data_IF_364446253263
#
_entry.id   IF_364446253263
#
_cell.length_a   1.000
_cell.length_b   1.000
_cell.length_c   1.000
_cell.angle_alpha   90.00
_cell.angle_beta   90.00
_cell.angle_gamma   90.00
#
_symmetry.space_group_name_H-M   'P 1'
#
loop_
_entity.id
_entity.type
_entity.pdbx_description
1 polymer ?
#
# COMPACT_ATOMS: atom_id res chain seq x y z
N UNK A 1 24.20 -10.75 -23.75
CA UNK A 1 23.00 -10.62 -22.91
C UNK A 1 22.15 -9.26 -22.89
N UNK A 2 21.22 -8.61 -23.71
CA UNK A 2 21.15 -6.92 -23.51
C UNK A 2 19.53 -7.41 -22.60
N UNK A 3 18.90 -6.38 -22.17
CA UNK A 3 17.35 -6.03 -21.69
C UNK A 3 16.64 -5.39 -22.50
N UNK A 4 15.84 -5.86 -23.70
CA UNK A 4 15.28 -4.49 -24.50
C UNK A 4 13.94 -4.08 -23.43
N UNK A 5 13.76 -2.23 -23.26
CA UNK A 5 13.13 -2.08 -22.31
C UNK A 5 11.58 -1.28 -23.06
N UNK A 6 10.36 -2.24 -22.54
CA UNK A 6 9.62 -1.19 -22.47
C UNK A 6 9.46 -0.17 -21.68
N UNK A 7 8.96 0.99 -21.98
CA UNK A 7 9.00 1.92 -21.36
C UNK A 7 6.88 2.23 -20.84
N UNK A 8 6.45 1.99 -19.27
CA UNK A 8 5.21 2.12 -19.10
C UNK A 8 5.02 3.70 -18.79
N UNK A 9 3.93 4.66 -19.54
CA UNK A 9 3.30 5.83 -18.65
C UNK A 9 3.33 5.80 -17.05
N UNK A 10 3.28 6.25 -15.99
CA UNK A 10 2.79 6.32 -14.75
C UNK A 10 3.17 7.83 -13.93
N UNK A 11 2.19 8.03 -13.06
CA UNK A 11 2.42 9.33 -12.00
C UNK A 11 2.14 10.78 -13.18
N UNK A 12 2.82 11.92 -12.47
CA UNK A 12 2.69 13.41 -12.81
C UNK A 12 3.19 13.18 -14.62
N UNK A 13 3.81 12.65 -15.05
CA UNK A 13 4.57 12.11 -16.32
C UNK A 13 3.52 12.22 -17.18
N UNK A 14 2.80 11.31 -17.10
CA UNK A 14 1.79 10.49 -17.73
C UNK A 14 0.47 11.24 -17.63
N UNK A 15 0.32 11.60 -16.33
CA UNK A 15 -1.27 12.37 -16.16
C UNK A 15 -1.23 13.60 -16.72
N UNK A 16 -0.34 14.66 -17.02
CA UNK A 16 -0.14 15.59 -18.31
C UNK A 16 -0.02 15.51 -19.67
N UNK A 17 0.52 14.34 -19.74
CA UNK A 17 0.06 13.68 -21.35
C UNK A 17 -0.78 12.99 -21.67
N UNK A 18 -2.09 12.53 -21.19
CA UNK A 18 -2.92 12.15 -21.35
C UNK A 18 -4.39 11.97 -20.12
N UNK A 19 -4.40 12.61 -19.09
CA UNK A 19 -5.39 12.83 -17.96
C UNK A 19 -5.40 11.61 -16.98
N UNK A 20 -4.39 10.45 -17.21
CA UNK A 20 -4.61 8.91 -16.61
C UNK A 20 -3.15 8.82 -15.90
N UNK A 21 -3.32 8.82 -14.53
CA UNK A 21 -2.42 8.57 -13.65
C UNK A 21 -1.39 7.34 -14.14
N UNK A 22 -2.26 6.51 -13.99
CA UNK A 22 -1.61 4.64 -14.41
C UNK A 22 -2.51 4.44 -15.97
N UNK A 23 -2.11 5.13 -16.99
CA UNK A 23 -2.80 4.21 -18.36
C UNK A 23 -3.13 2.49 -17.76
N UNK A 24 -4.23 2.11 -18.46
CA UNK A 24 -4.37 0.47 -18.26
C UNK A 24 -2.90 0.00 -19.30
N UNK A 25 -2.52 0.22 -20.28
CA UNK A 25 -1.51 -0.73 -20.86
C UNK A 25 -0.13 -0.75 -20.18
N UNK A 26 0.09 0.37 -19.12
CA UNK A 26 0.79 0.51 -18.48
C UNK A 26 0.92 -1.28 -17.18
N UNK A 27 -0.34 -1.29 -16.84
CA UNK A 27 -0.80 -2.23 -15.75
C UNK A 27 -0.59 -3.46 -16.71
N UNK A 28 -0.75 -4.01 -17.67
CA UNK A 28 -0.99 -4.86 -18.81
C UNK A 28 0.53 -5.37 -18.98
N UNK A 29 1.39 -4.24 -19.64
CA UNK A 29 2.26 -4.57 -19.87
C UNK A 29 3.26 -5.03 -18.30
N UNK A 30 2.88 -4.78 -17.34
CA UNK A 30 3.23 -5.29 -15.85
C UNK A 30 2.94 -6.71 -15.93
N UNK A 31 1.74 -7.35 -16.07
CA UNK A 31 1.07 -8.37 -16.00
C UNK A 31 1.45 -9.45 -17.05
N UNK A 32 1.88 -8.81 -18.45
CA UNK A 32 2.33 -9.60 -19.47
C UNK A 32 3.36 -10.15 -19.06
N UNK A 33 4.65 -8.97 -18.55
CA UNK A 33 5.82 -8.98 -18.70
C UNK A 33 6.61 -9.95 -17.59
N UNK A 34 5.86 -9.41 -16.76
CA UNK A 34 5.87 -9.95 -14.55
C UNK A 34 6.88 -9.21 -14.07
N UNK A 35 8.09 -8.31 -14.48
CA UNK A 35 8.84 -8.06 -13.91
C UNK A 35 9.34 -6.82 -14.63
N UNK A 36 9.03 -5.34 -13.74
CA UNK A 36 9.27 -4.40 -14.01
C UNK A 36 9.77 -3.54 -12.76
N UNK A 37 10.78 -2.17 -13.65
CA UNK A 37 11.49 -1.11 -12.36
C UNK A 37 10.60 -0.11 -13.04
N UNK A 38 10.67 0.47 -11.79
CA UNK A 38 10.09 1.89 -11.73
C UNK A 38 10.60 2.63 -10.52
N UNK A 39 10.87 4.00 -10.81
CA UNK A 39 11.13 5.16 -10.26
C UNK A 39 10.41 5.71 -9.33
N UNK A 40 10.83 6.83 -8.72
CA UNK A 40 9.71 7.55 -7.24
C UNK A 40 8.84 8.18 -8.65
N UNK A 41 7.36 7.91 -8.32
CA UNK A 41 5.87 8.00 -8.84
C UNK A 41 5.59 9.44 -8.11
N UNK A 42 5.46 10.55 -8.58
CA UNK A 42 4.67 11.58 -8.29
C UNK A 42 3.28 11.87 -8.27
N UNK A 43 2.30 11.92 -7.35
CA UNK A 43 1.01 11.79 -7.37
C UNK A 43 0.79 13.31 -6.76
N UNK A 44 -0.54 14.50 -7.24
CA UNK A 44 -0.93 14.77 -6.31
C UNK A 44 -2.20 14.45 -5.26
N UNK A 45 -2.27 14.90 -4.35
CA UNK A 45 -3.30 14.55 -3.23
C UNK A 45 -4.43 15.83 -3.76
N UNK A 46 -5.41 15.01 -4.52
CA UNK A 46 -6.61 16.40 -4.84
C UNK A 46 -7.95 15.12 -4.31
N UNK A 47 -8.61 16.08 -5.05
CA UNK A 47 -10.21 15.32 -5.12
C UNK A 47 -10.11 14.51 -5.81
N UNK A 48 -9.70 14.20 -6.79
CA UNK A 48 -9.96 12.96 -8.03
C UNK A 48 -9.30 12.25 -7.51
N UNK A 49 -8.18 12.17 -6.96
CA UNK A 49 -7.43 10.91 -6.38
C UNK A 49 -8.41 10.07 -5.01
N UNK A 50 -8.75 11.31 -3.93
CA UNK A 50 -9.44 10.77 -2.99
C UNK A 50 -11.39 10.04 -3.53
N UNK A 51 -11.40 10.43 -4.45
CA UNK A 51 -13.01 10.27 -5.02
C UNK A 51 -13.12 8.99 -5.95
N UNK A 52 -11.37 8.39 -6.14
CA UNK A 52 -11.14 7.11 -6.99
C UNK A 52 -10.93 6.14 -5.85
N UNK A 53 -11.39 6.80 -4.54
CA UNK A 53 -10.55 5.94 -3.24
C UNK A 53 -9.57 5.66 -2.97
N UNK A 54 -8.30 6.33 -4.11
CA UNK A 54 -6.99 5.67 -3.59
C UNK A 54 -6.29 6.76 -2.82
N UNK A 55 -5.45 6.22 -1.62
CA UNK A 55 -4.34 7.14 -1.37
C UNK A 55 -3.43 7.52 -2.20
N UNK A 56 -2.89 6.94 -2.87
CA UNK A 56 -1.62 7.10 -3.94
C UNK A 56 -1.36 5.55 -4.85
N UNK A 57 -0.55 6.03 -6.12
CA UNK A 57 -0.61 5.66 -7.12
C UNK A 57 0.08 4.20 -6.49
N UNK A 58 0.97 4.06 -5.35
CA UNK A 58 1.58 2.65 -5.15
C UNK A 58 0.86 1.98 -4.47
N UNK A 59 -0.54 1.92 -3.64
CA UNK A 59 -1.38 1.36 -3.32
C UNK A 59 -2.26 0.48 -4.73
N UNK A 60 -2.41 1.83 -5.35
CA UNK A 60 -3.25 1.22 -7.02
C UNK A 60 -2.49 0.16 -7.77
N UNK A 61 -1.24 0.30 -8.04
CA UNK A 61 -0.48 -0.44 -8.36
C UNK A 61 -0.19 -1.74 -7.31
N UNK A 62 -0.21 -2.17 -6.48
CA UNK A 62 -0.46 -2.97 -5.41
C UNK A 62 -1.62 -3.97 -5.94
N UNK A 63 -2.71 -3.70 -5.71
CA UNK A 63 -4.44 -4.00 -5.87
C UNK A 63 -4.56 -4.41 -7.25
N UNK A 64 -3.69 -3.56 -8.18
CA UNK A 64 -3.98 -4.11 -9.68
C UNK A 64 -3.02 -5.36 -10.26
N UNK A 65 -1.93 -5.64 -9.42
CA UNK A 65 -1.27 -6.55 -9.59
C UNK A 65 -0.65 -7.35 -8.67
N UNK A 66 -1.71 -7.58 -7.84
CA UNK A 66 -1.60 -7.95 -6.31
C UNK A 66 -0.38 -8.41 -6.08
N UNK A 67 0.20 -7.13 -5.95
CA UNK A 67 1.78 -7.15 -5.17
C UNK A 67 1.33 -7.66 -3.96
N UNK A 68 1.40 -8.74 -3.03
CA UNK A 68 0.71 -8.71 -1.81
C UNK A 68 2.14 -8.36 -0.40
N UNK A 69 3.28 -8.24 -1.15
CA UNK A 69 4.83 -8.22 -0.31
C UNK A 69 5.39 -6.95 -1.03
N UNK A 70 5.72 -6.47 -0.04
CA UNK A 70 6.70 -5.59 0.02
C UNK A 70 8.27 -5.78 0.91
N UNK A 71 9.30 -6.49 0.10
CA UNK A 71 10.25 -7.38 0.45
C UNK A 71 10.92 -6.27 0.40
N UNK A 72 11.93 -6.28 1.84
CA UNK A 72 12.95 -5.01 1.81
C UNK A 72 14.40 -5.58 2.54
N UNK A 73 15.20 -6.08 1.73
CA UNK A 73 16.65 -6.26 2.15
C UNK A 73 17.19 -5.32 3.35
N UNK A 74 17.97 -5.03 4.17
CA UNK A 74 18.59 -4.41 5.22
C UNK A 74 19.85 -4.73 5.14
N UNK A 75 21.04 -4.27 5.00
CA UNK A 75 22.08 -5.06 5.09
C UNK A 75 22.68 -3.50 5.39
N UNK A 76 24.18 -3.89 6.01
CA UNK A 76 25.24 -2.52 5.55
C UNK A 76 26.10 -2.83 4.30
N UNK A 77 26.06 -1.21 3.96
CA UNK A 77 27.14 -1.14 3.00
C UNK A 77 28.33 -0.12 3.49
N UNK A 78 29.64 -0.98 3.47
CA UNK A 78 30.60 -0.16 3.75
C UNK A 78 31.01 1.25 3.48
N UNK A 79 31.28 1.80 4.77
CA UNK A 79 31.70 3.36 4.52
C UNK A 79 30.66 4.26 4.26
N UNK A 80 29.26 3.88 4.30
CA UNK A 80 27.99 4.55 4.60
C UNK A 80 28.02 5.17 6.10
N UNK A 81 28.17 6.37 6.43
CA UNK A 81 28.08 7.23 7.46
C UNK A 81 26.60 6.45 8.49
N UNK A 82 26.15 6.05 9.59
CA UNK A 82 25.49 5.69 9.89
C UNK A 82 25.56 5.45 12.13
N UNK A 83 24.49 6.37 12.31
CA UNK A 83 24.38 5.92 13.98
C UNK A 83 25.08 5.00 14.51
N UNK A 84 25.39 4.08 13.89
CA UNK A 84 24.53 3.00 14.85
C UNK A 84 26.16 2.77 15.01
N UNK A 85 26.01 1.93 16.71
CA UNK A 85 27.58 1.38 16.88
C UNK A 85 27.84 0.61 16.14
N UNK A 86 27.39 -0.68 16.06
CA UNK A 86 27.74 -2.05 15.01
C UNK A 86 27.32 -2.66 14.06
N UNK A 87 27.55 -1.17 13.08
CA UNK A 87 26.43 -1.79 11.36
C UNK A 87 26.61 -2.94 10.76
N UNK A 88 27.65 -3.68 10.78
CA UNK A 88 28.18 -4.73 10.22
C UNK A 88 27.40 -5.93 10.83
N UNK A 89 26.64 -5.84 11.78
CA UNK A 89 26.03 -6.87 12.48
C UNK A 89 24.28 -6.98 11.52
N UNK A 90 23.91 -5.32 11.12
CA UNK A 90 22.77 -5.43 10.22
C UNK A 90 23.01 -6.62 9.09
N UNK A 91 22.01 -7.87 9.23
CA UNK A 91 21.56 -8.36 7.69
C UNK A 91 20.16 -8.63 8.13
N UNK A 92 19.29 -8.11 7.64
CA UNK A 92 17.57 -8.66 8.02
C UNK A 92 16.68 -8.28 6.66
N UNK A 93 15.70 -9.18 6.50
CA UNK A 93 15.20 -9.15 5.28
C UNK A 93 13.66 -8.94 5.73
N UNK A 94 12.91 -8.03 5.56
CA UNK A 94 11.90 -7.36 5.89
C UNK A 94 10.80 -7.91 4.99
N UNK A 95 9.78 -9.04 5.66
CA UNK A 95 8.91 -9.32 4.61
C UNK A 95 7.33 -8.33 4.81
N UNK A 96 6.92 -7.49 4.48
CA UNK A 96 5.44 -6.90 4.74
C UNK A 96 4.73 -7.14 3.97
N UNK A 97 3.65 -7.58 4.70
CA UNK A 97 1.99 -7.38 4.01
C UNK A 97 1.67 -6.22 3.40
N UNK A 98 1.11 -6.05 2.43
CA UNK A 98 0.82 -4.73 1.89
C UNK A 98 -0.73 -4.33 1.01
N UNK A 99 -1.41 -5.41 1.51
CA UNK A 99 -2.67 -6.05 0.23
C UNK A 99 -3.45 -5.68 1.37
N UNK A 100 -3.44 -5.64 2.61
CA UNK A 100 -4.79 -5.30 3.61
C UNK A 100 -4.46 -4.62 4.52
N UNK A 101 -5.09 -5.00 5.88
CA UNK A 101 -5.01 -3.93 7.01
C UNK A 101 -5.29 -2.67 6.92
N UNK A 102 -4.30 -1.35 7.44
CA UNK A 102 -4.90 -0.40 6.73
C UNK A 102 -4.51 0.18 6.02
N UNK A 103 -4.27 -0.56 4.87
CA UNK A 103 -4.08 -0.28 3.60
C UNK A 103 -5.16 -0.86 2.44
N UNK A 104 -6.09 -0.96 3.41
CA UNK A 104 -7.52 -1.23 2.84
C UNK A 104 -7.96 0.23 2.89
N UNK A 105 -7.63 1.58 3.37
CA UNK A 105 -8.27 2.32 3.37
C UNK A 105 -9.66 2.56 3.78
N UNK A 106 -10.41 1.77 5.07
CA UNK A 106 -11.50 1.93 4.94
C UNK A 106 -11.69 2.82 6.42
N UNK A 107 -11.70 4.28 6.21
CA UNK A 107 -11.22 4.61 6.87
C UNK A 107 -12.95 5.68 7.05
N UNK A 108 -13.88 6.32 8.02
CA UNK A 108 -14.82 7.20 7.98
C UNK A 108 -14.43 8.05 9.33
N UNK A 109 -14.22 9.44 8.59
CA UNK A 109 -13.88 10.65 9.74
C UNK A 109 -15.57 11.01 10.49
N UNK A 110 -14.63 11.24 11.19
CA UNK A 110 -16.21 12.00 12.53
C UNK A 110 -17.32 12.38 12.50
N UNK A 111 -18.44 12.36 12.77
CA UNK A 111 -19.52 13.39 12.29
C UNK A 111 -19.61 12.85 10.73
N UNK A 112 -19.07 12.04 9.74
CA UNK A 112 -19.48 11.46 8.67
C UNK A 112 -20.57 10.63 8.55
N UNK A 113 -21.96 11.02 7.92
CA UNK A 113 -22.98 9.86 7.85
C UNK A 113 -22.25 8.45 7.68
N UNK A 114 -21.40 7.97 7.53
CA UNK A 114 -20.79 6.68 7.31
C UNK A 114 -20.25 6.30 8.49
N UNK A 115 -19.69 7.12 9.42
CA UNK A 115 -18.88 7.15 10.39
C UNK A 115 -20.19 6.93 11.77
N UNK A 116 -21.21 7.68 11.82
CA UNK A 116 -22.27 7.54 12.62
C UNK A 116 -22.90 6.45 12.50
N UNK A 117 -23.13 5.26 10.36
CA UNK A 117 -23.87 4.45 10.58
C UNK A 117 -23.08 3.44 11.45
N UNK A 118 -21.80 3.53 11.12
CA UNK A 118 -21.01 2.41 11.93
C UNK A 118 -21.25 2.21 13.29
N UNK A 119 -20.73 3.69 13.86
CA UNK A 119 -21.22 3.53 15.46
C UNK A 119 -22.12 3.25 16.06
N UNK A 120 -23.44 3.39 15.72
CA UNK A 120 -24.84 3.03 15.50
C UNK A 120 -24.80 1.12 15.24
N UNK A 121 -23.73 0.88 14.22
CA UNK A 121 -23.95 -0.38 14.70
C UNK A 121 -23.17 -0.83 15.48
N UNK A 122 -21.96 -0.54 15.66
CA UNK A 122 -20.93 -1.55 17.06
C UNK A 122 -22.14 -0.28 18.42
N UNK A 123 -23.15 0.31 18.39
CA UNK A 123 -23.74 0.35 19.37
C UNK A 123 -24.49 -0.56 19.86
N UNK A 124 -25.30 -1.33 19.00
CA UNK A 124 -26.54 -2.45 18.69
C UNK A 124 -25.79 -3.78 18.66
N UNK A 125 -24.74 -4.19 18.34
CA UNK A 125 -23.55 -5.71 18.51
C UNK A 125 -22.89 -5.55 20.11
N UNK A 126 -22.74 -6.33 20.79
CA UNK A 126 -21.93 -7.15 22.21
C UNK A 126 -20.74 -7.09 21.45
N UNK A 127 -19.88 -6.24 20.61
CA UNK A 127 -18.57 -6.45 20.35
C UNK A 127 -17.09 -5.78 20.95
N UNK A 128 -17.85 -5.17 21.90
CA UNK A 128 -16.86 -4.96 23.06
C UNK A 128 -16.42 -3.21 23.02
N UNK A 129 -16.87 -2.71 21.86
CA UNK A 129 -16.48 -1.24 21.35
C UNK A 129 -17.08 -0.20 22.70
N UNK A 130 -15.71 0.47 22.78
CA UNK A 130 -16.02 1.58 23.94
C UNK A 130 -14.98 2.47 23.95
N UNK A 131 -14.93 3.87 22.88
CA UNK A 131 -14.08 4.81 22.83
C UNK A 131 -14.17 6.07 23.91
N UNK A 132 -13.08 6.52 24.24
CA UNK A 132 -13.21 7.28 25.45
C UNK A 132 -14.01 8.63 24.59
N UNK A 133 -13.88 9.11 24.05
CA UNK A 133 -14.73 10.42 23.35
C UNK A 133 -15.29 10.06 21.95
N UNK A 134 -16.74 9.64 22.44
CA UNK A 134 -18.03 9.04 21.42
C UNK A 134 -18.00 10.25 20.19
N UNK A 135 -17.93 11.82 20.59
CA UNK A 135 -18.45 12.47 19.45
C UNK A 135 -17.65 13.14 18.23
N UNK A 136 -16.05 12.50 18.92
CA UNK A 136 -14.93 13.23 18.15
C UNK A 136 -14.46 12.13 17.52
N UNK A 137 -14.42 10.73 17.57
CA UNK A 137 -13.99 9.34 17.17
C UNK A 137 -14.41 9.20 15.59
N UNK A 138 -13.08 9.10 14.54
CA UNK A 138 -13.38 8.67 13.88
C UNK A 138 -12.78 7.25 13.39
N UNK A 139 -13.67 6.40 12.24
CA UNK A 139 -13.76 4.78 12.73
C UNK A 139 -12.84 4.52 11.22
N UNK A 140 -12.17 2.97 11.90
CA UNK A 140 -11.68 2.86 10.22
C UNK A 140 -11.23 1.04 10.72
N UNK A 141 -11.81 0.58 9.83
CA UNK A 141 -11.83 -0.96 9.59
C UNK A 141 -10.76 -1.80 8.94
N UNK A 142 -9.89 -2.22 9.89
CA UNK A 142 -8.87 -3.47 9.18
C UNK A 142 -9.13 -5.09 9.48
N UNK A 143 -8.71 -5.05 8.23
CA UNK A 143 -9.16 -6.40 7.41
C UNK A 143 -7.65 -7.01 7.52
N UNK A 144 -7.89 -8.27 8.35
CA UNK A 144 -6.57 -8.70 8.32
C UNK A 144 -7.09 -11.06 7.75
N UNK A 145 -6.40 -11.37 6.77
CA UNK A 145 -7.00 -12.31 6.57
C UNK A 145 -6.27 -13.73 6.96
N UNK A 146 -6.35 -14.86 6.85
CA UNK A 146 -5.80 -15.97 7.08
C UNK A 146 -4.96 -16.43 5.98
N UNK A 147 -5.58 -16.13 4.92
CA UNK A 147 -4.80 -16.25 3.51
C UNK A 147 -3.88 -15.59 3.37
N UNK A 148 -3.79 -14.03 3.67
CA UNK A 148 -3.01 -12.93 3.29
C UNK A 148 -2.06 -13.11 4.05
N UNK A 149 -1.91 -13.63 5.46
CA UNK A 149 -0.97 -13.73 6.46
C UNK A 149 -0.04 -15.06 5.98
N UNK A 150 -0.64 -16.35 5.68
CA UNK A 150 -0.35 -17.42 5.25
C UNK A 150 1.03 -17.41 3.92
N UNK A 151 -0.08 -16.73 2.98
CA UNK A 151 1.01 -16.32 1.97
C UNK A 151 2.23 -15.45 1.98
N UNK A 152 2.02 -14.75 2.79
CA UNK A 152 3.48 -13.71 3.28
C UNK A 152 4.32 -14.95 3.99
N UNK A 153 3.82 -15.39 4.99
CA UNK A 153 4.80 -16.22 5.65
C UNK A 153 5.48 -17.48 4.96
N UNK A 154 4.77 -17.84 3.71
CA UNK A 154 5.04 -18.97 3.09
C UNK A 154 5.74 -18.16 1.96
N UNK A 155 5.81 -17.22 1.94
CA UNK A 155 6.77 -15.99 0.72
C UNK A 155 8.14 -15.96 1.32
N UNK A 156 8.30 -15.30 2.53
CA UNK A 156 9.35 -15.18 3.83
C UNK A 156 9.83 -16.57 3.76
N UNK A 157 9.76 -17.77 4.30
CA UNK A 157 10.13 -19.35 4.34
C UNK A 157 11.21 -19.59 3.31
N UNK A 158 10.43 -19.29 1.93
CA UNK A 158 10.69 -19.65 0.78
C UNK A 158 12.19 -19.14 -0.26
N UNK A 159 12.17 -17.88 0.51
CA UNK A 159 13.43 -16.55 0.66
C UNK A 159 14.74 -17.23 1.01
#
# INVERSE_FOLDING_TARGET
>A
RSIDWLEGPAGSQSHKATGEWVPRETIEAFREHRIGLKGPLQSEWNQEVAHHGMSSLMTLLREELDLYCCVRPFWYIPDVPTPLRRPRSVSVTVFREVSEDVYSEIEFGHGTEQALGLQRFLDTHPVGWRPLHMDSTSLAVKSISSEGTERLGKGALQF
#
